data_IF_605948622411
#
_entry.id   IF_605948622411
#
_cell.length_a   1.000
_cell.length_b   1.000
_cell.length_c   1.000
_cell.angle_alpha   90.00
_cell.angle_beta   90.00
_cell.angle_gamma   90.00
#
_symmetry.space_group_name_H-M   'P 1'
#
loop_
_entity.id
_entity.type
_entity.pdbx_description
1 polymer ?
#
# COMPACT_ATOMS: atom_id res chain seq x y z
N UNK A 1 -11.04 -8.71 -4.65
CA UNK A 1 -11.21 -7.61 -5.96
C UNK A 1 -9.89 -7.57 -5.84
N UNK A 2 -8.68 -7.84 -7.02
CA UNK A 2 -7.52 -6.51 -6.68
C UNK A 2 -7.49 -5.30 -7.09
N UNK A 3 -6.91 -4.53 -6.29
CA UNK A 3 -6.97 -3.26 -6.61
C UNK A 3 -5.71 -2.41 -7.18
N UNK A 4 -5.89 -1.41 -7.90
CA UNK A 4 -4.49 -1.22 -8.55
C UNK A 4 -3.37 -0.41 -7.71
N UNK A 5 -2.37 -0.58 -7.47
CA UNK A 5 -1.26 0.53 -6.93
C UNK A 5 -1.66 1.22 -7.43
N UNK A 6 -2.15 2.24 -7.92
CA UNK A 6 -2.53 3.74 -7.83
C UNK A 6 -3.53 4.05 -7.26
N UNK A 7 -4.52 3.64 -6.96
CA UNK A 7 -5.82 3.31 -6.27
C UNK A 7 -5.20 2.96 -4.82
N UNK A 8 -4.53 1.86 -4.58
CA UNK A 8 -4.01 1.84 -3.16
C UNK A 8 -3.13 3.15 -2.56
N UNK A 9 -2.22 3.33 -3.35
CA UNK A 9 -1.15 5.09 -3.46
C UNK A 9 -2.27 5.65 -2.44
N UNK A 10 -3.29 6.65 -3.21
CA UNK A 10 -4.32 7.59 -3.38
C UNK A 10 -4.98 7.21 -2.05
N UNK A 11 -5.26 5.85 -1.59
CA UNK A 11 -6.66 5.86 -0.09
C UNK A 11 -4.76 5.93 0.72
N UNK A 12 -3.44 5.15 0.78
CA UNK A 12 -2.90 5.48 1.49
C UNK A 12 -2.24 6.94 2.18
N UNK A 13 -2.01 7.77 0.73
CA UNK A 13 -1.57 8.96 1.02
C UNK A 13 -2.97 9.87 1.63
N UNK A 14 -4.48 9.62 1.83
CA UNK A 14 -5.51 10.28 2.43
C UNK A 14 -5.20 9.74 3.98
N UNK A 15 -4.65 8.31 3.95
CA UNK A 15 -4.64 7.62 5.72
C UNK A 15 -3.30 7.94 5.91
N UNK A 16 -2.74 9.38 5.63
CA UNK A 16 -1.13 9.43 6.10
C UNK A 16 0.04 8.83 5.62
N UNK A 17 -0.06 7.46 5.01
CA UNK A 17 1.04 6.74 4.67
C UNK A 17 1.68 7.18 3.37
N UNK A 18 3.29 7.53 3.48
CA UNK A 18 4.33 7.84 3.15
C UNK A 18 4.51 7.00 2.01
N UNK A 19 4.11 7.09 0.72
CA UNK A 19 4.77 6.56 -0.99
C UNK A 19 6.13 6.41 -1.20
N UNK A 20 6.85 5.46 -0.94
CA UNK A 20 8.33 6.03 -1.39
C UNK A 20 8.37 4.28 -2.52
N UNK A 21 9.30 5.12 -3.25
CA UNK A 21 9.92 4.59 -4.68
C UNK A 21 11.44 4.01 -4.46
N UNK A 22 12.04 3.21 -3.88
CA UNK A 22 13.26 2.54 -3.50
C UNK A 22 13.98 1.76 -4.91
N UNK A 23 14.71 1.76 -5.51
CA UNK A 23 15.35 1.26 -6.51
C UNK A 23 15.90 -0.32 -5.97
N UNK A 24 15.55 -1.14 -6.48
CA UNK A 24 15.77 -2.70 -6.24
C UNK A 24 14.65 -4.00 -6.72
N UNK A 25 14.66 -5.43 -6.06
CA UNK A 25 13.71 -5.92 -5.86
C UNK A 25 12.69 -5.68 -5.82
N UNK A 26 12.01 -4.80 -4.69
CA UNK A 26 10.33 -4.55 -4.62
C UNK A 26 10.58 -2.87 -4.73
N UNK A 27 10.13 -2.62 -5.69
CA UNK A 27 10.71 -1.04 -6.44
C UNK A 27 9.52 0.22 -5.31
N UNK A 28 8.78 -0.49 -4.69
CA UNK A 28 7.25 0.77 -4.13
C UNK A 28 7.27 -0.29 -2.55
N UNK A 29 7.26 1.02 -1.71
CA UNK A 29 6.84 1.05 -0.18
C UNK A 29 6.35 1.65 0.55
N UNK A 30 5.19 1.26 1.39
CA UNK A 30 4.29 2.28 2.30
C UNK A 30 5.21 2.31 3.87
N UNK A 31 5.76 3.78 3.95
CA UNK A 31 6.15 3.80 5.43
C UNK A 31 4.71 5.07 5.76
N UNK A 32 4.97 5.11 7.90
CA UNK A 32 4.85 6.12 8.23
C UNK A 32 5.72 6.15 9.19
N UNK A 33 5.75 7.63 9.79
CA UNK A 33 6.76 7.59 11.25
C UNK A 33 6.26 7.08 12.09
N UNK A 34 7.28 6.02 12.97
CA UNK A 34 7.14 5.23 13.78
C UNK A 34 6.75 3.65 13.31
N UNK A 35 6.27 3.47 12.21
CA UNK A 35 6.28 2.09 11.63
C UNK A 35 7.01 1.66 10.86
N UNK A 36 7.55 -0.06 10.62
CA UNK A 36 8.43 -0.52 9.89
C UNK A 36 7.83 -0.15 8.62
N UNK A 37 9.12 0.37 7.48
CA UNK A 37 8.39 0.64 6.14
C UNK A 37 7.77 -0.68 5.52
N UNK A 38 6.64 -1.48 4.79
CA UNK A 38 6.10 -2.16 4.39
C UNK A 38 6.23 -2.14 2.66
N UNK A 39 6.64 -3.32 2.03
CA UNK A 39 7.00 -3.29 0.58
C UNK A 39 5.81 -3.77 -0.11
N UNK A 40 5.15 -3.10 -1.05
CA UNK A 40 4.59 -3.81 -1.77
C UNK A 40 4.88 -4.41 -2.80
N UNK A 41 4.16 -5.12 -3.76
CA UNK A 41 4.89 -6.81 -5.12
C UNK A 41 4.25 -5.68 -5.93
N UNK A 42 4.77 -4.75 -6.76
CA UNK A 42 4.71 -4.26 -8.00
C UNK A 42 5.88 -4.24 -8.70
N UNK A 43 5.56 -5.69 -9.98
CA UNK A 43 6.34 -6.10 -10.89
C UNK A 43 6.19 -5.10 -12.36
N UNK A 44 4.61 -4.97 -12.19
CA UNK A 44 4.20 -3.91 -12.98
C UNK A 44 3.96 -2.27 -13.06
N UNK A 45 4.81 -1.67 -11.90
CA UNK A 45 4.66 -0.61 -11.30
C UNK A 45 3.36 0.14 -10.95
N UNK A 46 2.88 1.04 -11.11
CA UNK A 46 1.56 1.72 -10.61
C UNK A 46 0.40 0.86 -11.16
N UNK A 47 0.51 -0.07 -12.38
CA UNK A 47 -0.66 -0.39 -12.80
C UNK A 47 -0.85 -1.85 -12.60
N UNK A 48 0.23 -2.38 -11.07
CA UNK A 48 0.27 -3.56 -10.97
C UNK A 48 -1.44 -4.09 -9.41
N UNK A 49 -1.71 -4.96 -9.76
CA UNK A 49 -2.52 -5.33 -8.65
C UNK A 49 -2.56 -6.08 -7.65
N UNK A 50 -2.86 -5.54 -6.47
CA UNK A 50 -2.72 -5.65 -5.37
C UNK A 50 -3.95 -6.36 -4.71
N UNK A 51 -3.36 -7.60 -4.30
CA UNK A 51 -4.60 -8.15 -3.56
C UNK A 51 -5.11 -8.14 -1.97
N UNK A 52 -6.24 -8.51 -1.94
CA UNK A 52 -6.70 -7.62 -0.80
C UNK A 52 -6.05 -8.47 0.52
N UNK A 53 -5.58 -9.77 0.51
CA UNK A 53 -4.81 -10.14 1.19
C UNK A 53 -3.35 -9.48 1.69
N UNK A 54 -2.85 -8.67 0.25
CA UNK A 54 -1.65 -7.62 0.86
C UNK A 54 -2.38 -6.32 1.62
N UNK A 55 -3.43 -6.59 0.92
CA UNK A 55 -4.31 -4.91 1.34
C UNK A 55 -4.22 -4.98 3.18
N UNK A 56 -5.12 -6.69 3.36
CA UNK A 56 -4.91 -6.79 4.79
C UNK A 56 -3.88 -6.37 5.79
N UNK A 57 -2.95 -6.72 5.22
CA UNK A 57 -1.15 -6.97 5.53
C UNK A 57 -0.51 -5.79 5.79
N UNK A 58 -1.35 -4.93 5.02
CA UNK A 58 -0.30 -3.48 4.51
C UNK A 58 -1.50 -2.71 6.03
N UNK A 59 -2.88 -2.88 5.59
CA UNK A 59 -3.32 -2.23 7.09
C UNK A 59 -3.10 -2.56 8.21
N UNK A 60 -2.84 -3.77 9.05
CA UNK A 60 -2.06 -4.35 9.75
C UNK A 60 -1.03 -3.84 10.35
N UNK A 61 0.09 -4.10 9.40
CA UNK A 61 1.53 -3.31 9.80
C UNK A 61 1.11 -1.84 10.22
N UNK A 62 0.02 -0.86 9.71
CA UNK A 62 0.10 0.56 10.28
C UNK A 62 -1.16 0.63 10.96
N UNK A 63 -1.64 -0.49 11.69
CA UNK A 63 -2.96 -0.05 12.32
C UNK A 63 -4.03 0.56 11.45
N UNK A 64 -4.10 0.34 10.46
CA UNK A 64 -5.26 1.10 9.83
C UNK A 64 -6.20 0.16 9.75
N UNK A 65 -7.82 0.81 9.46
CA UNK A 65 -9.32 -0.15 9.61
C UNK A 65 -9.40 -0.79 7.68
N UNK A 66 -9.57 -1.74 7.30
CA UNK A 66 -9.19 -2.59 6.14
C UNK A 66 -10.77 -2.11 5.84
N UNK A 67 -11.71 -1.88 5.94
CA UNK A 67 -12.97 -1.47 5.65
C UNK A 67 -12.84 -0.50 5.65
N UNK A 68 -12.32 0.63 6.20
CA UNK A 68 -11.95 2.26 5.85
C UNK A 68 -11.31 2.19 4.59
N UNK A 69 -9.97 1.63 4.45
CA UNK A 69 -8.89 1.87 3.79
C UNK A 69 -10.10 1.45 2.26
N UNK A 70 -10.37 0.40 2.19
CA UNK A 70 -11.30 0.03 1.28
C UNK A 70 -12.46 0.98 0.56
N UNK A 71 -13.13 1.49 1.45
CA UNK A 71 -14.08 2.49 1.25
C UNK A 71 -13.52 3.70 0.09
N UNK A 72 -11.87 3.44 0.41
CA UNK A 72 -10.93 4.72 -0.18
C UNK A 72 -10.36 4.13 -2.15
N UNK A 73 -10.44 3.31 -1.72
CA UNK A 73 -10.14 2.09 -3.59
C UNK A 73 -11.43 2.66 -3.84
#
# INVERSE_FOLDING_TARGET
>A
MPSRLSDVKRAGEAMGLEFSETGGKHPYRFGRQGCRPFPVPAHNGLKSEVTDVYLRSLCRNFGLDFEAFKKLL
#
